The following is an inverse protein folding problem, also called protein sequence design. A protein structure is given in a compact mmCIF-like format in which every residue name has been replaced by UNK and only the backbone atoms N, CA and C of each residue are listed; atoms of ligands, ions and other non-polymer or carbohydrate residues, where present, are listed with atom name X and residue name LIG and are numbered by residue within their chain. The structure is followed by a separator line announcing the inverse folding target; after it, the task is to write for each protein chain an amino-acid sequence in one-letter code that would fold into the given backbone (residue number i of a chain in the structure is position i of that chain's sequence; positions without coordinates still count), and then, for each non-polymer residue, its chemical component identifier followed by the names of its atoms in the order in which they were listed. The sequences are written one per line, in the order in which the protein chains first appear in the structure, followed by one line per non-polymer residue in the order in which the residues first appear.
data_IF_265180013000
#
_entry.id   IF_265180013000
#
_cell.length_a   1.000
_cell.length_b   1.000
_cell.length_c   1.000
_cell.angle_alpha   90.00
_cell.angle_beta   90.00
_cell.angle_gamma   90.00
#
_symmetry.space_group_name_H-M   'P 1'
#
loop_
_entity.id
_entity.type
_entity.pdbx_description
1 polymer ?
#
# COMPACT_ATOMS: atom_id res chain seq x y z
N UNK A 1 37.76 -6.14 16.56
CA UNK A 1 37.58 -5.03 16.83
C UNK A 1 36.71 -4.26 17.54
N UNK A 2 36.97 -3.03 17.63
CA UNK A 2 36.21 -2.56 19.40
C UNK A 2 34.78 -3.01 19.73
N UNK A 3 34.56 -2.96 20.69
CA UNK A 3 33.15 -3.28 21.09
C UNK A 3 32.40 -2.05 20.65
N UNK A 4 32.31 -1.07 20.76
CA UNK A 4 31.49 0.09 20.33
C UNK A 4 31.15 0.18 18.80
N UNK A 5 32.30 -0.38 18.18
CA UNK A 5 32.40 -0.35 16.62
C UNK A 5 31.35 -1.48 16.53
N UNK A 6 31.38 -2.98 16.80
CA UNK A 6 30.53 -4.06 16.81
C UNK A 6 29.22 -3.77 16.78
N UNK A 7 29.11 -3.06 18.45
CA UNK A 7 27.39 -2.40 18.59
C UNK A 7 26.96 -1.57 17.39
N UNK A 8 27.66 -0.72 17.40
CA UNK A 8 27.15 0.11 15.86
C UNK A 8 26.66 -0.74 14.57
N UNK A 9 27.77 -1.34 14.31
CA UNK A 9 27.39 -2.21 12.84
C UNK A 9 26.10 -3.40 13.44
N UNK A 10 25.69 -3.99 14.61
CA UNK A 10 24.82 -4.71 15.03
C UNK A 10 23.67 -3.85 15.09
N UNK A 11 23.79 -2.67 15.53
CA UNK A 11 22.29 -1.58 15.43
C UNK A 11 21.71 -1.24 14.23
N UNK A 12 22.64 -1.19 12.90
CA UNK A 12 22.73 -1.15 11.76
C UNK A 12 22.14 -1.91 11.19
N UNK A 13 22.35 -2.96 11.38
CA UNK A 13 22.15 -4.66 10.97
C UNK A 13 20.82 -5.05 10.86
N UNK A 14 20.26 -4.61 12.09
CA UNK A 14 19.06 -4.94 12.63
C UNK A 14 18.04 -3.83 12.34
N UNK A 15 18.61 -2.66 12.12
CA UNK A 15 17.52 -1.21 11.23
C UNK A 15 17.36 -1.37 9.87
N UNK A 16 18.31 -2.09 9.29
CA UNK A 16 18.55 -2.08 7.87
C UNK A 16 17.32 -3.77 7.64
N UNK A 17 17.56 -5.00 8.06
CA UNK A 17 16.42 -5.94 8.16
C UNK A 17 15.29 -5.73 8.21
N UNK A 18 14.80 -4.69 9.77
CA UNK A 18 13.78 -4.19 9.96
C UNK A 18 13.18 -3.24 8.30
N UNK A 19 13.82 -3.08 7.57
CA UNK A 19 13.34 -1.96 6.25
C UNK A 19 13.07 -3.11 5.40
N UNK A 20 14.01 -4.28 5.45
CA UNK A 20 13.89 -4.95 4.29
C UNK A 20 12.10 -5.97 3.83
N UNK A 21 12.41 -6.49 5.81
CA UNK A 21 10.68 -7.33 6.36
C UNK A 21 9.58 -5.94 5.93
N UNK A 22 10.10 -4.61 6.14
CA UNK A 22 8.54 -3.50 5.53
C UNK A 22 8.19 -3.65 4.16
N UNK A 23 9.43 -3.99 3.46
CA UNK A 23 8.98 -4.52 1.70
C UNK A 23 8.22 -5.39 2.01
N UNK A 24 8.31 -6.64 2.49
CA UNK A 24 7.59 -8.06 1.95
C UNK A 24 6.09 -7.98 3.03
N UNK A 25 6.13 -7.42 4.07
CA UNK A 25 4.64 -6.58 4.97
C UNK A 25 3.52 -6.08 3.57
N UNK A 26 5.00 -4.74 3.21
CA UNK A 26 3.89 -4.10 2.27
C UNK A 26 2.99 -4.77 0.77
N UNK A 27 3.96 -5.68 0.35
CA UNK A 27 3.55 -7.00 -0.47
C UNK A 27 2.66 -7.74 -0.14
N UNK A 28 2.62 -8.06 1.37
CA UNK A 28 1.84 -9.17 1.41
C UNK A 28 0.66 -8.55 2.05
N UNK A 29 0.21 -7.01 2.83
CA UNK A 29 -0.88 -6.32 2.66
C UNK A 29 -1.77 -6.17 1.14
N UNK A 30 -0.66 -5.66 0.13
CA UNK A 30 -0.95 -5.67 -1.58
C UNK A 30 -1.76 -6.62 -1.47
N UNK A 31 -0.86 -7.63 -1.84
CA UNK A 31 -1.83 -9.23 -2.17
C UNK A 31 -3.49 -9.46 -1.40
N UNK A 32 -3.09 -9.14 -0.36
CA UNK A 32 -4.46 -9.11 0.70
C UNK A 32 -5.76 -8.37 0.31
N UNK A 33 -5.45 -6.76 -0.06
CA UNK A 33 -6.06 -6.33 -0.20
C UNK A 33 -6.76 -6.22 -1.92
N UNK A 34 -5.74 -6.93 -2.93
CA UNK A 34 -6.30 -7.61 -4.01
C UNK A 34 -6.95 -8.25 -4.22
N UNK A 35 -6.64 -9.15 -3.55
CA UNK A 35 -7.82 -10.46 -3.55
C UNK A 35 -9.48 -9.96 -3.02
N UNK A 36 -9.58 -9.91 -1.69
CA UNK A 36 -10.52 -9.40 -1.14
C UNK A 36 -11.39 -8.25 -1.84
N UNK A 37 -10.74 -7.63 -2.32
CA UNK A 37 -10.97 -6.75 -3.68
C UNK A 37 -12.12 -7.53 -5.13
N UNK A 38 -11.33 -8.07 -5.21
CA UNK A 38 -11.47 -8.99 -6.51
C UNK A 38 -12.40 -10.38 -5.93
N UNK A 39 -12.55 -10.78 -5.02
CA UNK A 39 -13.50 -11.74 -4.17
C UNK A 39 -14.50 -11.17 -4.15
N UNK A 40 -14.53 -10.02 -3.68
CA UNK A 40 -15.51 -8.77 -3.29
C UNK A 40 -16.52 -8.65 -4.39
N UNK A 41 -15.66 -8.19 -5.87
CA UNK A 41 -16.59 -7.62 -6.87
C UNK A 41 -17.20 -8.60 -7.74
N UNK A 42 -16.31 -9.86 -7.93
CA UNK A 42 -17.06 -11.42 -8.00
C UNK A 42 -18.34 -11.23 -7.58
N UNK A 43 -18.59 -11.49 -6.17
CA UNK A 43 -19.71 -11.91 -5.36
C UNK A 43 -20.68 -10.81 -5.84
N UNK A 44 -19.77 -9.19 -5.92
CA UNK A 44 -20.87 -8.45 -6.03
C UNK A 44 -22.27 -8.21 -7.44
N UNK A 45 -20.96 -8.86 -8.43
CA UNK A 45 -21.75 -8.48 -9.51
C UNK A 45 -23.14 -9.42 -9.87
N UNK A 46 -23.34 -10.57 -8.96
CA UNK A 46 -24.36 -11.63 -8.91
C UNK A 46 -25.13 -11.23 -7.72
N UNK A 47 -24.74 -10.59 -6.46
CA UNK A 47 -25.93 -9.86 -5.50
C UNK A 47 -26.04 -8.91 -5.96
N UNK A 48 -25.81 -8.21 -6.65
CA UNK A 48 -26.47 -6.73 -7.76
C UNK A 48 -28.07 -7.37 -8.35
N UNK A 49 -27.85 -8.76 -8.53
CA UNK A 49 -29.15 -9.08 -9.80
C UNK A 49 -30.44 -9.03 -8.90
N UNK A 50 -30.42 -9.79 -7.22
CA UNK A 50 -30.55 -9.69 -6.27
C UNK A 50 -31.38 -8.92 -5.79
N UNK A 51 -31.38 -7.99 -6.04
CA UNK A 51 -31.95 -6.47 -5.05
C UNK A 51 -31.07 -5.23 -4.90
N UNK A 52 -31.92 -4.04 -5.47
CA UNK A 52 -30.92 -2.71 -5.88
C UNK A 52 -30.05 -2.28 -4.05
N UNK A 53 -31.06 -2.90 -2.87
CA UNK A 53 -29.95 -2.53 -1.69
C UNK A 53 -28.99 -3.00 -1.04
N UNK A 54 -29.30 -4.35 -1.56
CA UNK A 54 -27.87 -5.25 -1.77
C UNK A 54 -26.83 -4.75 -2.22
N UNK A 55 -26.79 -4.46 -3.40
CA UNK A 55 -26.30 -3.52 -4.29
C UNK A 55 -25.27 -2.50 -3.78
N UNK A 56 -26.31 -1.47 -3.46
CA UNK A 56 -25.78 -0.42 -2.65
C UNK A 56 -24.79 -0.43 -1.22
N UNK A 57 -25.11 -1.51 -0.60
CA UNK A 57 -24.09 -1.92 0.88
C UNK A 57 -23.02 -2.07 0.39
N UNK A 58 -22.92 -3.35 -0.89
CA UNK A 58 -21.62 -3.89 -1.18
C UNK A 58 -21.09 -2.89 -1.92
N UNK A 59 -21.28 -1.84 -2.36
CA UNK A 59 -20.89 -0.74 -3.36
C UNK A 59 -19.83 -0.29 -2.08
N UNK A 60 -20.86 -0.06 -0.73
CA UNK A 60 -19.99 1.09 0.74
C UNK A 60 -18.91 0.29 0.92
N UNK A 61 -18.92 -0.97 1.40
CA UNK A 61 -18.62 -1.87 1.93
C UNK A 61 -16.91 -2.21 0.75
N UNK A 62 -17.24 -2.25 -0.31
CA UNK A 62 -16.00 -1.98 -1.67
C UNK A 62 -15.19 -0.91 -1.55
N UNK A 63 -15.90 0.50 -1.33
CA UNK A 63 -15.59 1.68 -1.44
C UNK A 63 -14.31 1.78 0.27
N UNK A 64 -15.23 1.53 1.34
CA UNK A 64 -14.11 1.13 2.63
C UNK A 64 -13.12 0.72 2.42
N UNK A 65 -13.08 -0.53 1.64
CA UNK A 65 -12.14 -1.53 1.95
C UNK A 65 -11.04 -0.78 0.95
N UNK A 66 -11.36 -0.29 -0.29
CA UNK A 66 -9.99 0.78 -0.74
C UNK A 66 -9.65 2.41 -0.55
N UNK A 67 -10.11 2.31 0.48
CA UNK A 67 -9.65 3.54 1.03
C UNK A 67 -8.69 3.12 1.79
N UNK A 68 -9.36 1.83 2.82
CA UNK A 68 -8.05 0.93 3.66
C UNK A 68 -6.67 0.80 2.99
N UNK A 69 -7.15 0.40 2.17
CA UNK A 69 -6.04 0.03 1.05
C UNK A 69 -5.02 0.94 0.86
N UNK A 70 -5.89 2.04 0.18
CA UNK A 70 -5.20 3.63 -0.27
C UNK A 70 -4.15 3.98 1.23
N UNK A 71 -5.08 3.99 2.25
CA UNK A 71 -4.36 4.23 3.46
C UNK A 71 -2.93 3.58 3.97
N UNK A 72 -3.03 2.36 3.99
CA UNK A 72 -1.94 1.15 4.25
C UNK A 72 -1.03 1.38 3.03
N UNK A 73 -1.06 1.59 2.08
CA UNK A 73 0.13 1.91 1.10
C UNK A 73 1.07 3.33 1.35
N UNK A 74 0.18 3.87 1.75
CA UNK A 74 0.53 5.62 2.22
C UNK A 74 1.49 5.29 3.50
N UNK A 75 0.64 4.63 4.69
CA UNK A 75 1.30 4.11 5.73
C UNK A 75 3.02 3.52 5.11
N UNK A 76 2.23 2.58 4.84
CA UNK A 76 4.02 1.55 4.09
C UNK A 76 5.45 2.74 3.54
N UNK A 77 4.73 3.70 2.91
CA UNK A 77 5.48 4.78 2.35
C UNK A 77 6.56 5.45 2.78
N UNK A 78 5.44 6.01 4.06
CA UNK A 78 5.92 7.01 5.21
C UNK A 78 6.73 6.31 6.08
N UNK A 79 6.27 5.33 6.66
CA UNK A 79 7.56 4.17 7.31
C UNK A 79 8.75 3.97 6.39
N UNK A 80 8.75 3.31 5.37
CA UNK A 80 9.54 3.21 4.98
C UNK A 80 10.99 4.61 4.79
N UNK A 81 10.14 5.80 4.00
CA UNK A 81 11.06 6.76 4.34
C UNK A 81 11.55 7.28 5.89
N UNK A 82 10.96 7.32 7.11
CA UNK A 82 11.00 7.43 8.24
C UNK A 82 12.42 6.21 8.51
N UNK A 83 12.28 5.11 8.56
CA UNK A 83 13.26 3.86 8.35
C UNK A 83 14.46 4.68 7.74
N UNK A 84 14.52 5.10 5.86
CA UNK A 84 15.79 5.49 5.66
C UNK A 84 16.54 6.83 6.54
N UNK A 85 15.78 7.56 6.89
CA UNK A 85 16.53 8.44 7.27
C UNK A 85 16.96 8.25 8.43
N UNK A 86 16.23 7.18 9.24
CA UNK A 86 17.63 6.47 10.47
C UNK A 86 18.26 6.19 9.97
N UNK A 87 18.38 5.30 9.44
CA UNK A 87 19.77 4.43 8.54
C UNK A 87 20.72 5.63 7.80
N UNK A 88 20.57 6.72 7.25
CA UNK A 88 21.10 7.45 6.92
C UNK A 88 21.73 8.23 8.02
N UNK A 89 21.01 8.18 8.90
CA UNK A 89 21.85 9.05 10.58
C UNK A 89 22.95 8.18 11.02
N UNK A 90 22.50 6.82 11.16
CA UNK A 90 23.44 5.60 11.29
C UNK A 90 24.36 5.26 10.67
N UNK A 91 24.36 5.63 8.90
CA UNK A 91 25.65 5.45 8.34
C UNK A 91 26.52 6.88 8.58
N UNK A 92 26.96 7.73 9.13
CA UNK A 92 27.47 8.79 9.62
C UNK A 92 28.54 8.16 10.39
N UNK A 93 28.57 7.15 11.24
CA UNK A 93 28.87 6.47 11.97
C UNK A 93 29.69 5.30 11.42
N UNK A 94 29.61 4.82 10.37
CA UNK A 94 29.89 3.57 9.58
C UNK A 94 31.15 4.49 8.13
N UNK A 95 32.11 3.63 7.80
CA UNK A 95 33.27 4.14 6.83
C UNK A 95 32.87 4.61 5.40
N UNK A 96 31.57 3.56 5.32
CA UNK A 96 30.60 4.07 3.93
C UNK A 96 29.19 3.99 4.24
N UNK A 97 28.41 4.57 3.93
CA UNK A 97 27.22 5.32 3.82
C UNK A 97 26.44 4.66 2.20
N UNK A 98 26.01 3.06 2.69
CA UNK A 98 25.86 2.65 1.62
C UNK A 98 24.39 2.71 0.83
N UNK A 99 23.68 2.43 1.62
CA UNK A 99 22.22 3.20 1.46
C UNK A 99 22.05 4.85 0.47
N UNK A 100 22.48 5.75 1.30
CA UNK A 100 22.69 7.16 0.85
C UNK A 100 23.40 7.41 -0.56
N UNK A 101 24.40 6.26 -0.43
CA UNK A 101 25.31 6.00 -2.23
C UNK A 101 24.02 5.41 -3.45
N UNK A 102 23.44 3.97 -2.70
CA UNK A 102 22.40 4.23 -3.54
C UNK A 102 21.32 4.49 -3.72
N UNK A 103 20.31 5.77 -2.94
CA UNK A 103 19.61 6.27 -3.39
C UNK A 103 20.34 7.48 -3.75
N UNK A 104 21.28 8.09 -3.76
CA UNK A 104 22.14 9.16 -4.75
C UNK A 104 22.52 9.01 -6.49
N UNK A 105 22.53 7.47 -6.77
CA UNK A 105 22.47 6.78 -7.81
C UNK A 105 20.97 6.36 -7.96
N UNK A 106 20.27 6.17 -7.68
CA UNK A 106 18.89 5.87 -8.34
C UNK A 106 17.84 7.28 -8.39
N UNK A 107 17.99 7.84 -8.09
CA UNK A 107 17.60 9.24 -8.16
C UNK A 107 17.81 9.93 -9.05
N UNK A 108 18.90 9.46 -10.07
CA UNK A 108 19.43 10.22 -11.55
C UNK A 108 18.73 9.41 -12.32
N UNK A 109 17.94 8.21 -12.10
CA UNK A 109 17.46 7.72 -13.03
C UNK A 109 15.93 8.20 -13.49
N UNK A 110 15.49 8.94 -12.80
CA UNK A 110 14.01 9.54 -13.09
C UNK A 110 12.77 8.70 -13.34
N UNK A 111 13.12 7.76 -12.69
CA UNK A 111 12.09 6.35 -13.01
C UNK A 111 10.61 6.63 -11.76
N UNK A 112 9.68 6.66 -12.40
CA UNK A 112 8.11 6.10 -11.52
C UNK A 112 8.75 5.24 -10.60
N UNK A 113 7.91 5.81 -9.33
CA UNK A 113 8.28 5.33 -8.20
C UNK A 113 6.95 4.16 -8.26
N UNK A 114 7.27 2.66 -7.74
CA UNK A 114 5.95 2.22 -8.03
C UNK A 114 4.80 2.39 -6.88
N UNK A 115 5.25 2.89 -5.87
CA UNK A 115 4.27 3.75 -4.37
C UNK A 115 2.93 4.13 -6.00
N UNK A 116 3.12 5.14 -7.09
CA UNK A 116 2.60 5.81 -7.66
C UNK A 116 1.74 4.87 -8.26
N UNK A 117 2.08 3.47 -8.89
CA UNK A 117 1.54 2.69 -10.12
C UNK A 117 0.31 2.03 -8.89
N UNK A 118 0.89 1.37 -7.94
CA UNK A 118 0.47 0.93 -6.75
C UNK A 118 -0.55 1.82 -5.90
N UNK A 119 -0.56 3.02 -5.89
CA UNK A 119 -1.97 4.37 -5.32
C UNK A 119 -2.79 3.76 -6.08
N UNK A 120 -3.04 3.65 -7.59
CA UNK A 120 -3.28 3.70 -8.96
C UNK A 120 -4.80 2.36 -8.44
N UNK A 121 -4.39 1.44 -8.19
CA UNK A 121 -5.18 0.22 -7.95
C UNK A 121 -6.34 0.13 -7.18
N UNK A 122 -6.29 0.93 -5.76
CA UNK A 122 -7.32 1.26 -5.11
C UNK A 122 -8.30 1.99 -5.99
N UNK A 123 -7.82 3.22 -6.38
CA UNK A 123 -8.53 4.23 -6.73
C UNK A 123 -9.07 3.46 -7.91
N UNK A 124 -8.72 2.17 -8.64
CA UNK A 124 -9.71 1.38 -9.62
C UNK A 124 -11.09 1.06 -9.27
N UNK A 125 -10.48 -0.07 -7.94
CA UNK A 125 -11.98 -0.57 -7.40
C UNK A 125 -12.43 0.27 -6.83
N UNK A 126 -12.43 1.42 -6.37
CA UNK A 126 -13.01 2.66 -5.50
C UNK A 126 -13.65 3.05 -6.81
N UNK A 127 -13.66 3.16 -7.87
CA UNK A 127 -14.66 4.13 -8.67
C UNK A 127 -15.52 2.91 -9.41
N UNK A 128 -14.80 0.86 -9.09
CA UNK A 128 -16.10 0.20 -9.88
C UNK A 128 -16.79 0.09 -8.82
N UNK A 129 -17.14 0.13 -7.73
CA UNK A 129 -17.74 0.24 -6.53
C UNK A 129 -18.51 1.58 -6.72
N UNK A 130 -18.49 2.83 -7.36
CA UNK A 130 -19.13 4.00 -7.14
C UNK A 130 -19.92 3.69 -8.61
N UNK A 131 -19.40 2.97 -9.43
CA UNK A 131 -20.43 3.06 -10.29
C UNK A 131 -21.16 2.30 -10.45
N UNK A 132 -21.33 0.91 -9.96
CA UNK A 132 -22.40 0.24 -9.52
C UNK A 132 -22.96 0.38 -8.32
N UNK A 133 -23.04 1.10 -7.43
CA UNK A 133 -23.55 1.82 -6.51
C UNK A 133 -24.48 2.83 -6.69
N UNK A 134 -24.07 3.89 -8.35
CA UNK A 134 -24.87 4.79 -8.84
C UNK A 134 -25.83 3.70 -9.70
N UNK A 135 -25.42 2.63 -10.67
CA UNK A 135 -26.45 2.09 -11.09
C UNK A 135 -27.74 1.56 -10.39
N UNK A 136 -27.18 0.93 -8.87
CA UNK A 136 -28.27 0.66 -8.18
C UNK A 136 -29.30 1.53 -7.80
N UNK A 137 -28.76 2.54 -7.14
CA UNK A 137 -29.84 3.87 -6.99
C UNK A 137 -30.82 4.03 -7.84
N UNK A 138 -30.27 4.44 -9.54
CA UNK A 138 -31.09 4.79 -10.21
C UNK A 138 -32.16 3.56 -10.62
N UNK A 139 -31.48 2.64 -10.16
CA UNK A 139 -32.86 1.01 -10.44
C UNK A 139 -33.85 0.93 -9.51
N UNK A 140 -33.28 1.23 -8.27
CA UNK A 140 -33.71 1.19 -6.78
C UNK A 140 -34.87 2.15 -7.09
N UNK A 141 -34.51 3.79 -8.10
CA UNK A 141 -35.69 5.18 -7.74
C UNK A 141 -36.53 4.83 -9.00
N UNK A 142 -36.49 3.73 -9.83
CA UNK A 142 -37.38 3.71 -11.18
C UNK A 142 -38.28 2.42 -10.77
N UNK A 143 -38.09 1.87 -9.38
CA UNK A 143 -39.19 0.97 -9.11
C UNK A 143 -39.91 1.51 -7.80
N UNK A 144 -39.25 2.44 -7.23
CA UNK A 144 -40.82 3.53 -6.19
C UNK A 144 -41.31 4.23 -7.16
#
# INVERSE_FOLDING_TARGET
MDPQQEMIFRQYELMVNSSLQLTNWRQGANNFFLAVNAALLTIATYLYSLSPLTGIVIGVIGIAIAVLWHSTIIYFKALNKAKFNVIEEMEKQLPIPMFHLEYSHFKKENTKIATEIECGIPWLFGIAYVLVGALNILKFIKII
#
